data_IF_057822111148
#
_entry.id   IF_057822111148
#
_cell.length_a   1.000
_cell.length_b   1.000
_cell.length_c   1.000
_cell.angle_alpha   90.00
_cell.angle_beta   90.00
_cell.angle_gamma   90.00
#
_symmetry.space_group_name_H-M   'P 1'
#
loop_
_entity.id
_entity.type
_entity.pdbx_description
1 polymer ?
#
# COMPACT_ATOMS: atom_id res chain seq x y z
N UNK A 1 -12.32 21.02 17.71
CA UNK A 1 -11.84 20.32 16.56
C UNK A 1 -10.50 19.86 16.50
N UNK A 2 -9.84 18.66 16.34
CA UNK A 2 -8.63 18.78 16.24
C UNK A 2 -8.27 19.69 14.42
N UNK A 3 -6.69 20.55 15.01
CA UNK A 3 -6.67 21.09 13.42
C UNK A 3 -4.98 20.55 13.45
N UNK A 4 -4.73 20.65 11.99
CA UNK A 4 -3.56 19.75 11.04
C UNK A 4 -2.53 21.42 10.53
N UNK A 5 -1.88 21.65 10.76
CA UNK A 5 -0.93 22.59 9.59
C UNK A 5 0.40 22.20 8.65
N UNK A 6 0.10 22.38 7.73
CA UNK A 6 0.86 21.38 6.65
C UNK A 6 1.75 22.80 6.39
N UNK A 7 3.11 22.80 6.45
CA UNK A 7 4.09 23.16 5.54
C UNK A 7 4.43 23.04 4.19
N UNK A 8 4.20 24.24 3.51
CA UNK A 8 4.72 23.87 2.19
C UNK A 8 5.89 24.65 1.74
N UNK A 9 6.74 24.51 0.62
CA UNK A 9 7.73 25.39 0.13
C UNK A 9 6.96 26.70 -1.02
N UNK A 10 7.85 26.99 -0.96
CA UNK A 10 7.11 28.30 -1.86
C UNK A 10 6.49 28.22 -3.20
N UNK A 11 7.43 27.85 -3.88
CA UNK A 11 7.26 26.97 -5.06
C UNK A 11 5.55 26.23 -5.14
N UNK A 12 5.16 25.18 -4.37
CA UNK A 12 4.24 24.67 -4.19
C UNK A 12 2.96 25.84 -3.51
N UNK A 13 3.32 26.46 -2.71
CA UNK A 13 2.43 27.64 -2.56
C UNK A 13 1.91 28.71 -3.67
N UNK A 14 2.76 29.17 -4.46
CA UNK A 14 2.18 29.82 -5.67
C UNK A 14 1.43 28.93 -6.48
N UNK A 15 1.91 27.76 -6.67
CA UNK A 15 1.22 26.63 -7.92
C UNK A 15 -0.26 26.78 -7.42
N UNK A 16 -0.56 26.76 -6.00
CA UNK A 16 -1.71 26.18 -4.67
C UNK A 16 -2.31 27.53 -5.23
N UNK A 17 -1.97 28.88 -5.26
CA UNK A 17 -2.65 30.15 -5.19
C UNK A 17 -3.11 30.37 -6.80
N UNK A 18 -2.55 29.60 -7.45
CA UNK A 18 -2.88 29.90 -9.08
C UNK A 18 -4.24 29.30 -9.36
N UNK A 19 -5.18 28.23 -8.33
CA UNK A 19 -6.05 28.00 -8.76
C UNK A 19 -7.01 27.85 -7.17
N UNK A 20 -7.72 28.86 -7.12
CA UNK A 20 -8.33 29.76 -5.83
C UNK A 20 -9.56 28.75 -5.65
N UNK A 21 -10.26 28.33 -6.66
CA UNK A 21 -11.17 27.24 -6.69
C UNK A 21 -11.26 25.77 -6.24
N UNK A 22 -10.15 25.69 -5.22
CA UNK A 22 -9.43 24.27 -5.34
C UNK A 22 -9.30 24.23 -3.34
N UNK A 23 -10.54 23.71 -3.03
CA UNK A 23 -10.27 23.44 -1.52
C UNK A 23 -9.19 22.48 -1.20
N UNK A 24 -7.54 23.22 -0.77
CA UNK A 24 -6.79 22.48 -0.30
C UNK A 24 -7.33 21.55 1.20
N UNK A 25 -7.59 22.06 1.97
CA UNK A 25 -7.84 21.39 3.04
C UNK A 25 -8.35 20.37 3.03
N UNK A 26 -9.68 20.08 2.07
CA UNK A 26 -10.08 19.12 1.85
C UNK A 26 -9.26 18.09 0.93
N UNK A 27 -8.58 18.62 -0.32
CA UNK A 27 -7.54 17.37 -0.85
C UNK A 27 -6.39 16.91 0.55
N UNK A 28 -6.39 17.77 1.45
CA UNK A 28 -5.37 17.22 2.48
C UNK A 28 -5.95 16.60 2.85
N UNK A 29 -7.34 16.27 3.82
CA UNK A 29 -8.20 15.59 4.53
C UNK A 29 -8.28 14.01 3.80
N UNK A 30 -8.82 14.31 2.61
CA UNK A 30 -8.85 12.86 1.50
C UNK A 30 -7.73 12.10 1.13
N UNK A 31 -6.51 12.91 1.18
CA UNK A 31 -5.12 12.10 1.16
C UNK A 31 -4.60 11.77 2.15
N UNK A 32 -4.83 12.16 3.29
CA UNK A 32 -4.68 11.46 4.80
C UNK A 32 -5.60 10.23 4.78
N UNK A 33 -6.41 9.96 4.57
CA UNK A 33 -8.09 8.90 4.79
C UNK A 33 -7.31 8.04 4.14
N UNK A 34 -7.43 8.51 2.77
CA UNK A 34 -7.22 6.95 1.68
C UNK A 34 -5.61 6.14 1.99
N UNK A 35 -4.47 7.24 2.54
CA UNK A 35 -3.23 6.91 3.02
C UNK A 35 -3.52 6.03 4.45
N UNK A 36 -4.25 6.12 5.29
CA UNK A 36 -5.06 5.25 6.26
C UNK A 36 -5.57 4.04 5.68
N UNK A 37 -6.08 4.16 5.16
CA UNK A 37 -7.53 3.21 4.61
C UNK A 37 -6.29 1.99 3.54
N UNK A 38 -5.32 2.57 3.22
CA UNK A 38 -4.31 1.71 2.45
C UNK A 38 -3.21 0.90 3.54
N UNK A 39 -3.00 1.89 4.88
CA UNK A 39 -2.12 1.16 5.58
C UNK A 39 -2.83 0.39 6.78
N UNK A 40 -3.98 0.70 6.81
CA UNK A 40 -4.98 -0.40 7.61
C UNK A 40 -5.40 -1.67 6.88
N UNK A 41 -5.22 -1.80 5.79
CA UNK A 41 -5.78 -2.51 4.92
C UNK A 41 -4.54 -3.92 4.39
N UNK A 42 -3.07 -2.77 4.31
CA UNK A 42 -2.01 -3.34 4.44
C UNK A 42 -1.69 -4.20 5.74
N UNK A 43 -1.79 -3.73 7.24
CA UNK A 43 -1.66 -4.01 8.53
C UNK A 43 -2.71 -5.10 8.76
N UNK A 44 -3.98 -5.00 7.75
CA UNK A 44 -4.36 -6.48 8.39
C UNK A 44 -4.22 -7.76 7.63
N UNK A 45 -4.03 -7.49 6.15
CA UNK A 45 -3.04 -8.77 5.44
C UNK A 45 -2.17 -8.91 6.17
N UNK A 46 -1.28 -8.41 6.46
CA UNK A 46 0.11 -8.56 7.17
C UNK A 46 -0.28 -9.46 8.96
N UNK A 47 -1.31 -8.59 9.28
CA UNK A 47 -1.57 -9.10 10.86
C UNK A 47 -1.83 -10.37 10.72
N UNK A 48 -2.25 -11.34 9.61
CA UNK A 48 -2.88 -12.95 9.93
C UNK A 48 -1.48 -13.39 9.25
N UNK A 49 -0.20 -12.74 8.62
CA UNK A 49 1.02 -13.08 8.38
C UNK A 49 1.87 -12.85 9.14
N UNK A 50 2.44 -13.50 10.27
CA UNK A 50 3.92 -13.82 10.48
C UNK A 50 4.21 -14.44 9.66
N UNK A 51 4.50 -14.19 8.80
CA UNK A 51 5.44 -14.98 7.28
C UNK A 51 6.63 -14.30 7.90
N UNK A 52 7.68 -15.58 8.24
CA UNK A 52 9.48 -15.23 8.61
C UNK A 52 9.80 -15.11 7.16
N UNK A 53 11.20 -15.22 6.98
CA UNK A 53 11.73 -15.47 5.74
C UNK A 53 11.66 -17.27 5.41
N UNK A 54 11.35 -18.46 6.58
CA UNK A 54 11.43 -19.16 6.45
C UNK A 54 9.97 -19.62 5.84
N UNK A 55 8.27 -18.65 6.05
CA UNK A 55 7.45 -19.04 5.41
C UNK A 55 7.53 -18.56 4.06
N UNK A 56 8.38 -17.46 3.69
CA UNK A 56 8.30 -17.19 2.11
C UNK A 56 9.50 -18.94 1.28
N UNK A 57 10.27 -19.01 2.35
CA UNK A 57 10.78 -20.33 1.53
C UNK A 57 10.06 -21.48 1.15
N UNK A 58 9.20 -21.79 2.53
CA UNK A 58 8.47 -22.95 2.43
C UNK A 58 7.20 -22.77 1.48
N UNK A 59 6.72 -21.79 1.04
CA UNK A 59 5.96 -21.42 0.24
C UNK A 59 6.37 -21.44 -1.39
N UNK A 60 7.62 -21.21 -1.74
CA UNK A 60 8.50 -21.28 -2.74
C UNK A 60 8.74 -22.55 -3.02
N UNK A 61 9.54 -23.38 -1.83
CA UNK A 61 9.22 -24.69 -2.26
C UNK A 61 8.16 -25.64 -2.36
N UNK A 62 7.16 -25.80 -2.10
CA UNK A 62 5.40 -25.91 -2.58
C UNK A 62 5.38 -25.66 -3.67
N UNK A 63 5.30 -24.62 -3.75
CA UNK A 63 4.93 -24.02 -5.86
C UNK A 63 5.72 -25.12 -6.84
N UNK A 64 7.21 -24.70 -6.24
CA UNK A 64 8.19 -25.67 -6.85
C UNK A 64 7.74 -26.98 -7.70
N UNK A 65 7.42 -27.98 -6.38
CA UNK A 65 7.04 -29.10 -5.93
C UNK A 65 5.60 -29.67 -6.91
N UNK A 66 4.79 -28.55 -6.49
CA UNK A 66 4.11 -29.03 -7.61
C UNK A 66 4.09 -28.21 -8.92
N UNK A 67 4.65 -27.61 -9.61
CA UNK A 67 4.78 -27.22 -10.57
C UNK A 67 5.85 -28.43 -10.87
N UNK A 68 6.50 -29.07 -10.43
CA UNK A 68 7.13 -30.75 -11.32
C UNK A 68 6.22 -31.40 -11.15
N UNK A 69 5.24 -31.85 -10.24
CA UNK A 69 4.50 -32.93 -10.45
C UNK A 69 3.65 -32.71 -11.18
N UNK A 70 3.30 -31.90 -11.95
CA UNK A 70 2.14 -31.47 -12.93
C UNK A 70 3.00 -31.73 -14.30
N UNK A 71 4.35 -31.35 -14.19
CA UNK A 71 4.83 -31.24 -15.17
C UNK A 71 5.69 -33.15 -15.60
N UNK A 72 5.65 -33.64 -14.58
CA UNK A 72 5.45 -35.40 -14.37
C UNK A 72 4.66 -36.07 -14.88
N UNK A 73 3.37 -35.60 -14.36
CA UNK A 73 1.88 -36.30 -15.01
C UNK A 73 1.83 -36.20 -16.32
N UNK A 74 2.25 -34.75 -16.83
CA UNK A 74 1.62 -34.40 -18.17
C UNK A 74 2.39 -35.27 -18.99
N UNK A 75 3.82 -35.69 -18.60
CA UNK A 75 5.11 -36.69 -19.68
C UNK A 75 4.62 -38.15 -19.01
N UNK A 76 3.62 -38.55 -18.49
CA UNK A 76 3.60 -40.04 -18.54
C UNK A 76 2.68 -40.97 -19.65
#
# INVERSE_FOLDING_TARGET
>A
MPSLTVNVDDDLKERMEEHPEINWSEVTRQAIQEKIDALEVMDELTSESELTESDVRNIADKINERGRERIDEESA
#
